data_IF_151440041222
#
_entry.id   IF_151440041222
#
_cell.length_a   1.000
_cell.length_b   1.000
_cell.length_c   1.000
_cell.angle_alpha   90.00
_cell.angle_beta   90.00
_cell.angle_gamma   90.00
#
_symmetry.space_group_name_H-M   'P 1'
#
loop_
_entity.id
_entity.type
_entity.pdbx_description
1 polymer ?
#
# COMPACT_ATOMS: atom_id res chain seq x y z
N UNK A 1 -10.86 1.90 -45.12
CA UNK A 1 -10.34 0.91 -44.62
C UNK A 1 -9.62 1.36 -43.85
N UNK A 2 -8.58 2.47 -43.53
CA UNK A 2 -7.52 2.83 -42.87
C UNK A 2 -8.22 3.40 -41.82
N UNK A 3 -8.89 3.83 -41.47
CA UNK A 3 -9.26 4.05 -39.76
C UNK A 3 -9.93 2.69 -38.97
N UNK A 4 -10.59 1.76 -39.60
CA UNK A 4 -11.01 -0.15 -38.97
C UNK A 4 -9.72 -0.41 -38.41
N UNK A 5 -8.80 -0.53 -39.28
CA UNK A 5 -6.79 -0.96 -38.97
C UNK A 5 -6.51 -0.03 -37.79
N UNK A 6 -6.58 1.29 -37.81
CA UNK A 6 -6.15 2.09 -36.69
C UNK A 6 -6.56 1.94 -35.61
N UNK A 7 -8.37 1.51 -35.77
CA UNK A 7 -9.06 1.42 -34.37
C UNK A 7 -9.03 0.03 -33.89
N UNK A 8 -8.82 -0.78 -34.68
CA UNK A 8 -8.64 -2.88 -34.31
C UNK A 8 -7.14 -2.45 -33.93
N UNK A 9 -6.32 -1.77 -34.69
CA UNK A 9 -4.51 -2.26 -34.22
C UNK A 9 -4.79 -1.40 -32.76
N UNK A 10 -5.39 -0.18 -32.31
CA UNK A 10 -5.30 0.16 -31.12
C UNK A 10 -5.92 -0.36 -29.86
N UNK A 11 -7.27 -1.56 -29.83
CA UNK A 11 -7.50 -1.77 -29.47
C UNK A 11 -6.56 -3.32 -28.98
N UNK A 12 -6.03 -4.37 -29.96
CA UNK A 12 -5.00 -4.89 -29.75
C UNK A 12 -3.75 -4.48 -28.97
N UNK A 13 -3.61 -3.21 -29.38
CA UNK A 13 -2.14 -2.60 -28.57
C UNK A 13 -3.02 -2.26 -27.11
N UNK A 14 -3.75 -1.82 -26.98
CA UNK A 14 -4.83 -1.96 -25.19
C UNK A 14 -5.00 -3.00 -24.46
N UNK A 15 -5.01 -4.10 -25.37
CA UNK A 15 -5.18 -5.53 -24.89
C UNK A 15 -3.59 -5.70 -24.45
N UNK A 16 -3.07 -5.78 -25.05
CA UNK A 16 -1.36 -6.66 -24.98
C UNK A 16 -0.90 -5.92 -23.90
N UNK A 17 -1.06 -4.15 -24.15
CA UNK A 17 -0.39 -3.95 -22.66
C UNK A 17 -0.62 -4.03 -21.44
N UNK A 18 -2.25 -4.00 -20.97
CA UNK A 18 -2.82 -4.72 -20.17
C UNK A 18 -2.27 -5.75 -19.67
N UNK A 19 -2.75 -6.98 -20.77
CA UNK A 19 -2.06 -8.23 -20.46
C UNK A 19 -0.61 -8.40 -19.96
N UNK A 20 0.19 -7.55 -20.42
CA UNK A 20 1.45 -7.27 -20.07
C UNK A 20 1.85 -6.95 -18.50
N UNK A 21 1.38 -5.69 -18.25
CA UNK A 21 1.27 -5.25 -16.97
C UNK A 21 0.69 -6.12 -16.20
N UNK A 22 -0.61 -7.13 -15.90
CA UNK A 22 -0.83 -8.37 -15.31
C UNK A 22 -0.06 -9.43 -15.42
N UNK A 23 0.90 -9.53 -16.42
CA UNK A 23 1.53 -10.55 -16.56
C UNK A 23 2.86 -10.57 -15.72
N UNK A 24 3.52 -9.48 -15.67
CA UNK A 24 4.35 -8.66 -15.34
C UNK A 24 4.23 -7.77 -13.70
N UNK A 25 2.97 -8.11 -13.25
CA UNK A 25 2.88 -7.49 -11.82
C UNK A 25 3.93 -7.14 -10.98
N UNK A 26 4.21 -8.89 -10.60
CA UNK A 26 5.21 -9.45 -9.42
C UNK A 26 6.47 -8.75 -10.09
N UNK A 27 6.82 -8.43 -11.29
CA UNK A 27 8.15 -7.33 -11.35
C UNK A 27 7.85 -5.73 -11.02
N UNK A 28 6.75 -5.31 -11.91
CA UNK A 28 6.79 -4.27 -12.04
C UNK A 28 6.28 -3.56 -10.52
N UNK A 29 5.63 -3.95 -10.08
CA UNK A 29 5.44 -3.18 -8.57
C UNK A 29 6.16 -3.41 -7.79
N UNK A 30 7.16 -4.39 -7.26
CA UNK A 30 8.35 -4.32 -7.28
C UNK A 30 9.92 -3.14 -7.26
N UNK A 31 9.69 -2.96 -8.91
CA UNK A 31 10.35 -2.15 -9.43
C UNK A 31 10.25 -0.33 -8.93
N UNK A 32 8.35 -0.57 -9.00
CA UNK A 32 8.01 1.24 -8.83
C UNK A 32 8.36 1.19 -7.34
N UNK A 33 7.90 0.38 -6.52
CA UNK A 33 8.54 0.23 -4.91
C UNK A 33 9.93 0.49 -4.42
N UNK A 34 10.48 0.27 -5.44
CA UNK A 34 11.85 0.11 -4.64
C UNK A 34 12.66 1.74 -5.64
N UNK A 35 11.90 2.66 -6.78
CA UNK A 35 12.28 3.97 -6.74
C UNK A 35 11.33 4.62 -6.30
N UNK A 36 10.48 4.58 -5.46
CA UNK A 36 9.73 5.47 -4.63
C UNK A 36 11.00 5.20 -3.21
N UNK A 37 10.83 3.90 -2.68
CA UNK A 37 11.74 4.04 -1.37
C UNK A 37 13.32 4.45 -1.85
N UNK A 38 13.96 4.45 -2.89
CA UNK A 38 15.15 5.41 -3.21
C UNK A 38 15.09 6.93 -3.62
N UNK A 39 14.39 7.30 -3.80
CA UNK A 39 13.88 8.59 -4.00
C UNK A 39 13.65 9.16 -2.57
N UNK A 40 13.03 8.92 -1.62
CA UNK A 40 12.58 8.58 0.11
C UNK A 40 13.76 8.76 0.95
N UNK A 41 14.41 8.10 0.25
CA UNK A 41 16.60 7.56 1.12
C UNK A 41 17.37 9.06 0.58
N UNK A 42 17.12 9.55 -0.85
CA UNK A 42 17.80 10.35 -1.05
C UNK A 42 16.77 11.56 -0.86
N UNK A 43 15.96 12.11 -0.44
CA UNK A 43 15.33 12.53 0.22
C UNK A 43 15.44 13.04 1.44
N UNK A 44 15.40 11.96 2.43
CA UNK A 44 15.90 11.61 4.11
C UNK A 44 17.51 12.21 4.32
N UNK A 45 18.26 11.84 3.02
CA UNK A 45 19.85 11.98 3.22
C UNK A 45 20.23 13.45 2.55
N UNK A 46 19.38 14.04 1.38
CA UNK A 46 19.05 15.65 1.74
C UNK A 46 19.19 16.66 2.71
N UNK A 47 17.89 16.37 3.89
CA UNK A 47 17.71 16.94 4.82
C UNK A 47 18.31 16.68 5.37
N UNK A 48 19.34 15.40 6.02
CA UNK A 48 20.11 15.20 6.84
C UNK A 48 21.59 16.04 6.86
N UNK A 49 21.81 16.26 5.83
CA UNK A 49 22.93 17.75 5.41
C UNK A 49 22.17 19.06 6.56
N UNK A 50 21.56 19.19 6.60
CA UNK A 50 20.53 20.62 7.02
C UNK A 50 20.46 20.64 8.34
N UNK A 51 20.88 19.38 9.02
CA UNK A 51 20.29 19.20 10.59
C UNK A 51 22.00 19.70 11.44
N UNK A 52 22.23 20.48 12.13
CA UNK A 52 23.75 21.24 12.22
C UNK A 52 24.43 20.07 13.29
N UNK A 53 23.92 19.30 13.66
CA UNK A 53 24.07 18.00 14.77
C UNK A 53 25.27 17.26 13.68
N UNK A 54 24.57 17.20 12.39
CA UNK A 54 24.87 15.99 11.60
C UNK A 54 25.98 16.39 10.06
N UNK A 55 26.18 17.70 10.16
CA UNK A 55 26.61 18.45 8.74
C UNK A 55 28.24 18.74 8.83
N UNK A 56 28.93 18.48 9.63
CA UNK A 56 29.94 18.78 9.44
C UNK A 56 31.01 17.88 8.75
N UNK A 57 31.27 16.85 8.55
CA UNK A 57 32.35 15.70 8.39
C UNK A 57 31.79 14.50 8.34
N UNK A 58 30.56 14.04 7.69
CA UNK A 58 29.92 13.12 7.25
C UNK A 58 30.04 12.71 6.20
N UNK A 59 31.21 11.29 5.54
CA UNK A 59 30.74 11.01 4.21
C UNK A 59 29.86 10.51 3.53
N UNK A 60 29.58 10.80 2.10
CA UNK A 60 28.88 10.85 1.57
C UNK A 60 28.24 9.48 1.82
N UNK A 61 28.95 8.01 1.73
CA UNK A 61 28.34 6.87 2.10
C UNK A 61 28.17 6.61 2.98
N UNK A 62 28.41 7.29 4.24
CA UNK A 62 28.00 7.01 5.99
C UNK A 62 26.70 8.00 5.94
N UNK A 63 26.38 8.83 5.56
CA UNK A 63 24.85 9.77 5.63
C UNK A 63 24.16 8.61 4.71
N UNK A 64 24.27 8.06 3.68
CA UNK A 64 23.47 7.26 2.78
C UNK A 64 22.69 5.80 3.80
N UNK A 65 24.06 5.24 4.69
CA UNK A 65 23.74 4.14 5.61
C UNK A 65 22.52 4.93 6.43
N UNK A 66 22.94 5.75 7.47
CA UNK A 66 21.87 6.49 8.23
C UNK A 66 21.10 6.68 7.43
N UNK A 67 20.50 7.11 6.25
CA UNK A 67 19.06 7.52 5.65
C UNK A 67 18.38 5.90 5.83
N UNK A 68 18.98 4.97 5.48
CA UNK A 68 18.50 3.55 5.32
C UNK A 68 18.28 3.27 6.53
N UNK A 69 19.03 2.81 7.66
CA UNK A 69 18.66 2.56 8.61
C UNK A 69 17.35 3.20 10.02
N UNK A 70 17.54 5.05 9.38
CA UNK A 70 16.14 5.97 9.48
C UNK A 70 14.94 5.52 9.25
N UNK A 71 15.31 5.35 7.89
CA UNK A 71 13.78 4.62 6.92
C UNK A 71 13.45 3.32 7.41
N UNK A 72 14.53 2.33 7.64
CA UNK A 72 13.76 1.01 8.12
C UNK A 72 13.48 1.44 9.36
N UNK A 73 13.94 1.67 10.30
CA UNK A 73 13.28 1.98 11.89
C UNK A 73 12.12 2.69 11.23
N UNK A 74 11.59 3.79 10.99
CA UNK A 74 9.90 4.64 10.62
C UNK A 74 9.29 2.95 9.96
N UNK A 75 9.74 2.34 8.92
CA UNK A 75 9.08 1.67 8.39
C UNK A 75 8.31 0.63 9.38
N UNK A 76 9.32 -0.10 10.18
CA UNK A 76 9.14 -0.88 11.25
C UNK A 76 8.06 -0.30 12.31
N UNK A 77 8.69 0.57 12.67
CA UNK A 77 7.70 1.63 13.85
C UNK A 77 6.01 2.00 13.26
N UNK A 78 6.03 1.98 12.02
CA UNK A 78 4.83 2.27 11.04
C UNK A 78 4.10 0.87 11.07
N UNK A 79 4.68 -0.12 11.22
CA UNK A 79 4.18 -1.74 10.67
C UNK A 79 4.01 -2.06 12.04
N UNK A 80 4.41 -1.42 13.30
CA UNK A 80 4.26 -2.22 14.38
C UNK A 80 2.84 -1.40 14.66
N UNK A 81 3.12 -0.13 15.01
CA UNK A 81 1.77 0.22 14.91
C UNK A 81 0.42 0.15 14.56
N UNK A 82 1.17 -0.10 13.11
CA UNK A 82 -0.96 -0.41 12.13
C UNK A 82 -1.08 -1.80 13.01
N UNK A 83 -0.36 -2.69 12.82
CA UNK A 83 -0.60 -4.25 13.52
C UNK A 83 -1.09 -4.24 14.63
N UNK A 84 -0.66 -2.96 15.78
CA UNK A 84 -1.35 -3.50 17.20
C UNK A 84 -2.83 -2.86 17.22
N UNK A 85 -2.79 -1.54 16.31
CA UNK A 85 -4.56 -0.69 16.14
C UNK A 85 -5.19 -1.91 15.06
N UNK A 86 -4.84 -2.97 14.33
CA UNK A 86 -5.47 -3.31 13.49
C UNK A 86 -6.23 -4.73 14.37
N UNK A 87 -4.97 -4.94 15.10
CA UNK A 87 -5.59 -6.18 16.34
C UNK A 87 -6.60 -5.72 17.44
N UNK A 88 -6.37 -4.57 18.18
CA UNK A 88 -7.49 -4.03 18.93
C UNK A 88 -8.62 -3.58 18.11
N UNK A 89 -8.39 -3.28 16.76
CA UNK A 89 -10.42 -3.05 15.74
C UNK A 89 -10.60 -4.30 15.43
N UNK A 90 -9.67 -5.46 15.91
CA UNK A 90 -10.57 -6.84 14.93
C UNK A 90 -11.18 -7.31 16.81
N UNK A 91 -10.78 -7.12 17.69
CA UNK A 91 -11.33 -7.39 18.95
C UNK A 91 -12.45 -6.61 19.14
N UNK A 92 -12.73 -5.22 18.85
CA UNK A 92 -13.53 -4.76 18.91
C UNK A 92 -14.76 -4.41 17.35
N UNK A 93 -14.15 -5.49 16.84
CA UNK A 93 -15.42 -5.58 15.52
C UNK A 93 -16.44 -6.18 15.88
N UNK A 94 -16.32 -7.02 16.18
CA UNK A 94 -18.46 -7.72 16.63
C UNK A 94 -19.05 -6.46 17.24
N UNK A 95 -18.60 -5.79 18.34
CA UNK A 95 -19.56 -4.40 18.93
C UNK A 95 -19.70 -3.13 17.48
N UNK A 96 -18.45 -3.20 16.61
CA UNK A 96 -18.95 -2.44 15.69
C UNK A 96 -19.99 -2.66 15.07
N UNK A 97 -20.07 -4.05 14.69
CA UNK A 97 -21.01 -4.63 13.70
C UNK A 97 -22.64 -4.71 14.29
N UNK A 98 -22.68 -4.82 15.82
CA UNK A 98 -23.28 -5.21 16.32
C UNK A 98 -24.72 -3.51 16.51
N UNK A 99 -23.54 -2.65 16.80
CA UNK A 99 -24.01 -0.71 16.41
C UNK A 99 -24.51 -0.51 15.22
N UNK A 100 -23.55 -1.06 14.24
CA UNK A 100 -24.50 -0.89 13.17
C UNK A 100 -25.33 -1.25 12.69
N UNK A 101 -25.78 -2.89 13.40
CA UNK A 101 -26.91 -3.29 12.84
C UNK A 101 -28.25 -2.57 14.09
N UNK A 102 -28.00 -2.61 14.87
CA UNK A 102 -28.77 -1.71 15.64
C UNK A 102 -29.54 0.09 14.99
N UNK A 103 -28.02 0.76 14.69
CA UNK A 103 -28.71 1.66 13.82
C UNK A 103 -29.29 1.89 12.41
N UNK A 104 -29.08 0.60 11.64
CA UNK A 104 -29.86 0.54 10.49
C UNK A 104 -31.31 0.03 11.13
N UNK A 105 -31.36 -0.86 11.94
CA UNK A 105 -32.73 -1.34 13.02
C UNK A 105 -33.48 0.04 13.44
N UNK A 106 -33.05 1.22 13.30
CA UNK A 106 -33.73 2.56 14.16
C UNK A 106 -34.31 2.93 12.43
N UNK A 107 -33.27 2.92 11.87
CA UNK A 107 -33.80 3.55 10.57
C UNK A 107 -34.73 3.17 9.83
N UNK A 108 -35.34 1.75 9.82
CA UNK A 108 -36.42 0.72 9.06
C UNK A 108 -37.22 0.95 9.77
N UNK A 109 -37.49 0.95 11.37
CA UNK A 109 -38.41 1.05 12.14
C UNK A 109 -38.72 2.83 12.17
N UNK A 110 -38.19 3.54 11.63
CA UNK A 110 -38.71 4.99 11.53
C UNK A 110 -39.15 5.44 10.44
N UNK A 111 -38.51 4.66 9.71
CA UNK A 111 -38.94 5.47 7.73
C UNK A 111 -39.77 4.40 7.48
N UNK A 112 -40.01 3.04 8.67
CA UNK A 112 -40.72 1.39 7.53
C UNK A 112 -40.60 1.19 6.08
N UNK A 113 -38.62 1.63 6.11
CA UNK A 113 -38.40 0.95 4.88
C UNK A 113 -37.48 -0.44 5.86
N UNK A 114 -37.36 -1.21 4.24
CA UNK A 114 -36.52 -2.21 4.44
C UNK A 114 -35.47 -2.29 4.33
N UNK A 115 -34.28 -1.61 4.79
CA UNK A 115 -33.31 -1.09 4.36
C UNK A 115 -31.91 -2.42 4.81
N UNK A 116 -32.35 -3.06 6.15
CA UNK A 116 -31.56 -4.54 6.20
C UNK A 116 -31.69 -5.34 5.69
N UNK A 117 -33.18 -5.69 5.21
CA UNK A 117 -33.70 -6.95 4.17
C UNK A 117 -33.33 -6.25 2.79
N UNK A 118 -33.16 -5.09 1.85
CA UNK A 118 -32.45 -4.87 0.73
C UNK A 118 -30.94 -5.02 0.84
N UNK A 119 -30.19 -4.40 2.27
CA UNK A 119 -28.72 -4.38 2.55
C UNK A 119 -27.90 -6.21 3.14
N UNK A 120 -28.67 -7.02 3.72
CA UNK A 120 -27.86 -8.17 4.49
C UNK A 120 -27.22 -8.55 3.91
N UNK A 121 -27.13 -9.21 2.56
CA UNK A 121 -26.02 -9.97 1.49
C UNK A 121 -24.99 -8.81 1.67
N UNK A 122 -24.87 -7.44 1.39
CA UNK A 122 -24.09 -6.27 1.25
C UNK A 122 -23.59 -5.99 2.75
N UNK A 123 -23.85 -6.42 3.55
CA UNK A 123 -23.43 -5.85 5.04
C UNK A 123 -22.49 -6.97 5.23
N UNK A 124 -23.14 -8.39 5.04
CA UNK A 124 -22.53 -9.39 5.36
C UNK A 124 -20.83 -9.44 4.34
N UNK A 125 -21.00 -8.84 3.38
CA UNK A 125 -20.04 -8.95 2.74
C UNK A 125 -19.01 -7.76 3.00
N UNK A 126 -19.52 -6.60 3.33
CA UNK A 126 -19.02 -5.81 4.18
C UNK A 126 -18.68 -5.77 5.85
N UNK A 127 -18.28 -7.38 6.28
CA UNK A 127 -17.57 -7.08 7.49
C UNK A 127 -16.45 -6.41 7.99
N UNK A 128 -16.16 -5.71 8.84
CA UNK A 128 -15.04 -4.89 9.46
C UNK A 128 -14.06 -5.58 9.17
N UNK A 129 -14.49 -7.26 9.30
CA UNK A 129 -12.94 -8.03 9.80
C UNK A 129 -12.53 -8.36 8.07
N UNK A 130 -13.23 -8.56 7.01
CA UNK A 130 -12.94 -8.28 5.69
C UNK A 130 -12.19 -7.39 4.85
N UNK A 131 -12.55 -6.62 5.76
CA UNK A 131 -11.87 -4.93 5.34
C UNK A 131 -10.60 -5.01 6.01
N UNK A 132 -10.16 -5.70 7.18
CA UNK A 132 -8.83 -5.34 8.14
C UNK A 132 -8.23 -6.26 7.41
N UNK A 133 -8.92 -7.75 6.75
CA UNK A 133 -8.36 -9.06 6.28
C UNK A 133 -7.75 -8.25 4.99
N UNK A 134 -8.22 -8.00 4.30
CA UNK A 134 -7.79 -7.42 2.76
C UNK A 134 -6.75 -6.50 3.33
N UNK A 135 -7.03 -5.29 3.75
CA UNK A 135 -5.63 -4.33 4.12
C UNK A 135 -4.29 -5.53 4.93
N UNK A 136 -4.42 -6.23 5.33
CA UNK A 136 -3.37 -6.93 5.97
C UNK A 136 -2.39 -7.82 4.96
N UNK A 137 -3.92 -8.47 4.38
CA UNK A 137 -3.38 -8.95 2.76
C UNK A 137 -2.51 -8.20 2.05
N UNK A 138 -2.98 -7.11 1.89
CA UNK A 138 -1.83 -6.07 1.03
C UNK A 138 -0.38 -5.67 1.81
N UNK A 139 -0.53 -5.12 3.04
CA UNK A 139 0.61 -5.15 3.60
C UNK A 139 1.73 -6.51 3.65
N UNK A 140 1.20 -8.05 3.96
CA UNK A 140 1.79 -9.27 3.75
C UNK A 140 2.54 -9.20 2.39
N UNK A 141 1.57 -9.31 0.91
CA UNK A 141 2.01 -9.01 -0.17
C UNK A 141 3.35 -8.33 -0.39
N UNK A 142 3.21 -6.52 0.14
CA UNK A 142 4.58 -6.02 -0.08
C UNK A 142 5.44 -6.61 0.95
N UNK A 143 5.30 -7.27 2.13
CA UNK A 143 6.28 -8.23 2.94
C UNK A 143 6.92 -8.97 2.18
N UNK A 144 5.89 -10.11 1.41
CA UNK A 144 6.77 -11.10 0.49
C UNK A 144 7.68 -10.63 -0.37
N UNK A 145 6.94 -9.17 -0.96
CA UNK A 145 8.10 -8.73 -1.98
C UNK A 145 9.34 -8.27 -2.10
N UNK A 146 9.21 -8.22 0.01
CA UNK A 146 10.71 -6.86 0.32
C UNK A 146 11.64 -7.58 -0.07
N UNK A 147 12.29 -8.70 -0.09
CA UNK A 147 13.46 -9.24 -0.57
C UNK A 147 13.86 -8.76 -2.13
N UNK A 148 12.82 -8.80 -3.17
CA UNK A 148 12.91 -8.43 -4.62
C UNK A 148 12.96 -6.77 -4.18
N UNK A 149 11.83 -5.78 -3.67
CA UNK A 149 12.07 -4.56 -3.34
C UNK A 149 13.54 -4.13 -3.07
N UNK A 150 14.42 -4.99 -1.87
CA UNK A 150 15.52 -4.67 -1.04
C UNK A 150 16.37 -4.51 -2.31
N UNK A 151 16.67 -5.87 -3.27
CA UNK A 151 17.36 -6.04 -4.44
C UNK A 151 17.54 -4.84 -5.39
N UNK A 152 16.16 -4.29 -5.81
CA UNK A 152 16.02 -3.52 -6.70
C UNK A 152 16.72 -1.71 -5.64
N UNK A 153 16.77 -1.27 -4.45
CA UNK A 153 16.43 -0.60 -4.03
C UNK A 153 18.35 -0.29 -3.89
N UNK A 154 19.21 -1.49 -3.26
CA UNK A 154 20.54 -1.53 -3.95
C UNK A 154 21.46 -1.05 -4.76
N UNK A 155 20.75 -2.34 -5.95
CA UNK A 155 20.98 -1.99 -7.38
C UNK A 155 20.70 -0.43 -7.90
N UNK A 156 19.75 0.30 -7.88
CA UNK A 156 19.21 1.53 -7.70
C UNK A 156 20.50 3.04 -7.38
N UNK A 157 20.63 2.06 -6.19
CA UNK A 157 21.39 3.04 -5.21
C UNK A 157 23.12 2.51 -5.76
N UNK A 158 23.35 1.34 -5.99
CA UNK A 158 24.60 0.90 -6.93
C UNK A 158 24.89 2.10 -8.50
N UNK A 159 23.62 1.82 -9.06
CA UNK A 159 23.89 2.71 -10.49
C UNK A 159 23.85 4.16 -10.35
N UNK A 160 23.41 4.81 -9.08
CA UNK A 160 23.72 6.39 -8.83
C UNK A 160 25.25 6.61 -8.56
N UNK A 161 26.23 5.67 -9.00
CA UNK A 161 27.71 5.79 -8.94
C UNK A 161 28.31 5.55 -9.84
#
# INVERSE_FOLDING_TARGET
MNRLISFAAGLILVWLIGYTLIAGRGLLIPIVMAIFIWHLLNTISTYMKHIPLIGFSIPAWVRRILALIVLGLLVKMTVDIITNNVNEVLAASPRYQDNLMLMLARIDDYFHIKVLANLDNFIKTLSVQNVLVNIYGMFTSITSSAVLISLYVVFLFVEQH
#
